data_IF_359424558212
#
_entry.id   IF_359424558212
#
_cell.length_a   1.000
_cell.length_b   1.000
_cell.length_c   1.000
_cell.angle_alpha   90.00
_cell.angle_beta   90.00
_cell.angle_gamma   90.00
#
_symmetry.space_group_name_H-M   'P 1'
#
loop_
_entity.id
_entity.type
_entity.pdbx_description
1 polymer ?
#
# COMPACT_ATOMS: atom_id res chain seq x y z
N UNK A 1 2.39 -21.11 -1.76
CA UNK A 1 3.40 -22.44 -0.88
C UNK A 1 4.63 -22.66 -1.71
N UNK A 2 4.33 -23.01 -3.83
CA UNK A 2 5.41 -23.27 -4.35
C UNK A 2 6.46 -22.38 -4.43
N UNK A 3 6.40 -20.96 -4.61
CA UNK A 3 7.84 -20.00 -4.19
C UNK A 3 8.22 -20.03 -3.07
N UNK A 4 6.84 -20.62 -2.19
CA UNK A 4 8.26 -20.56 -0.74
C UNK A 4 8.90 -21.43 -0.56
N UNK A 5 9.19 -22.61 -1.23
CA UNK A 5 9.65 -23.63 -1.31
C UNK A 5 11.04 -23.46 -2.28
N UNK A 6 11.49 -22.40 -2.96
CA UNK A 6 12.30 -21.99 -3.29
C UNK A 6 13.19 -21.19 -2.94
N UNK A 7 14.84 -21.02 -3.27
CA UNK A 7 15.58 -20.19 -2.38
C UNK A 7 15.75 -18.91 -2.58
N UNK A 8 14.40 -18.45 -2.54
CA UNK A 8 14.31 -17.12 -1.82
C UNK A 8 14.22 -16.33 -0.81
N UNK A 9 14.75 -15.04 -0.85
CA UNK A 9 15.14 -14.41 0.61
C UNK A 9 13.72 -13.86 1.07
N UNK A 10 12.76 -13.59 0.44
CA UNK A 10 11.39 -13.26 0.88
C UNK A 10 10.84 -12.84 -0.48
N UNK A 11 9.67 -11.70 -0.21
CA UNK A 11 8.51 -11.52 -0.82
C UNK A 11 8.80 -9.56 -0.86
N UNK A 12 9.67 -9.58 -1.92
CA UNK A 12 10.17 -7.69 -2.15
C UNK A 12 8.70 -6.94 -2.37
N UNK A 13 7.78 -7.62 -3.13
CA UNK A 13 6.75 -7.09 -3.78
C UNK A 13 5.85 -7.81 -3.33
N UNK A 14 4.57 -7.84 -2.55
CA UNK A 14 3.46 -8.05 -2.36
C UNK A 14 2.42 -7.31 -3.19
N UNK A 15 1.79 -7.37 -4.07
CA UNK A 15 0.16 -6.49 -4.64
C UNK A 15 -0.50 -7.18 -4.20
N UNK A 16 -1.15 -6.53 -3.65
CA UNK A 16 -2.73 -6.92 -3.42
C UNK A 16 -3.88 -6.44 -4.19
N UNK A 17 -3.77 -5.97 -5.07
CA UNK A 17 -4.91 -5.11 -5.94
C UNK A 17 -5.93 -6.16 -6.40
N UNK A 18 -5.61 -7.51 -6.76
CA UNK A 18 -6.51 -8.79 -6.63
C UNK A 18 -6.99 -9.10 -5.80
N UNK A 19 -6.50 -9.14 -4.47
CA UNK A 19 -7.55 -9.03 -3.22
C UNK A 19 -8.04 -8.23 -3.17
N UNK A 20 -8.14 -6.98 -3.08
CA UNK A 20 -8.52 -5.50 -3.13
C UNK A 20 -10.42 -5.68 -3.80
N UNK A 21 -10.13 -5.77 -4.73
CA UNK A 21 -11.37 -6.21 -5.87
C UNK A 21 -11.68 -7.47 -5.44
N UNK A 22 -11.51 -8.38 -4.91
CA UNK A 22 -12.43 -9.12 -4.31
C UNK A 22 -12.92 -8.74 -2.61
N UNK A 23 -12.42 -7.97 -2.01
CA UNK A 23 -12.54 -7.19 -0.71
C UNK A 23 -12.94 -6.46 -0.53
N UNK A 24 -12.94 -5.14 -1.58
CA UNK A 24 -14.36 -4.46 -1.83
C UNK A 24 -15.55 -4.87 -2.52
N UNK A 25 -15.50 -6.19 -2.99
CA UNK A 25 -17.02 -6.61 -3.51
C UNK A 25 -18.13 -5.57 -4.20
N UNK A 26 -17.06 -5.38 -5.61
CA UNK A 26 -17.33 -4.02 -6.54
C UNK A 26 -17.62 -2.79 -5.72
N UNK A 27 -17.55 -2.19 -4.67
CA UNK A 27 -18.05 -1.40 -3.76
C UNK A 27 -16.63 -0.23 -4.14
N UNK A 28 -16.65 1.03 -4.13
CA UNK A 28 -15.52 2.07 -4.06
C UNK A 28 -15.88 2.29 -2.63
N UNK A 29 -14.45 2.69 -2.11
CA UNK A 29 -13.61 2.26 -0.81
C UNK A 29 -14.55 3.35 -0.01
N UNK A 30 -14.90 4.37 -0.57
CA UNK A 30 -15.76 5.57 0.37
C UNK A 30 -17.41 5.10 0.46
N UNK A 31 -17.77 4.14 -0.43
CA UNK A 31 -19.10 3.80 -0.30
C UNK A 31 -19.06 2.96 0.73
N UNK A 32 -17.78 1.98 0.84
CA UNK A 32 -17.51 0.70 1.90
C UNK A 32 -17.67 1.40 3.08
N UNK A 33 -16.70 2.09 2.80
CA UNK A 33 -17.14 3.41 4.49
C UNK A 33 -18.23 3.86 5.07
N UNK A 34 -18.81 4.46 4.45
CA UNK A 34 -20.57 4.91 4.17
C UNK A 34 -21.15 3.54 4.63
N UNK A 35 -21.48 2.50 4.15
CA UNK A 35 -22.27 1.65 4.75
C UNK A 35 -21.39 0.96 6.09
N UNK A 36 -20.34 1.32 6.59
CA UNK A 36 -20.16 0.68 8.13
C UNK A 36 -19.01 -0.60 7.53
N UNK A 37 -19.02 -1.11 6.67
CA UNK A 37 -18.08 -2.34 6.15
C UNK A 37 -16.40 -2.25 6.27
N UNK A 38 -16.29 -1.55 7.27
CA UNK A 38 -14.29 -0.95 7.11
C UNK A 38 -13.98 -2.95 7.63
N UNK A 39 -14.78 -3.42 9.00
CA UNK A 39 -14.15 -4.55 9.61
C UNK A 39 -14.23 -5.36 8.50
N UNK A 40 -15.42 -5.90 7.94
CA UNK A 40 -15.42 -6.73 6.86
C UNK A 40 -14.32 -6.89 5.49
N UNK A 41 -13.88 -5.54 5.20
CA UNK A 41 -12.82 -5.52 4.34
C UNK A 41 -11.31 -5.83 5.04
N UNK A 42 -10.78 -5.19 6.22
CA UNK A 42 -10.08 -5.14 6.42
C UNK A 42 -9.80 -6.99 6.69
N UNK A 43 -11.31 -7.50 7.42
CA UNK A 43 -11.49 -8.97 8.01
C UNK A 43 -10.59 -9.92 6.59
N UNK A 44 -10.89 -9.56 5.36
CA UNK A 44 -10.77 -9.96 3.92
C UNK A 44 -9.43 -10.01 3.04
N UNK A 45 -9.02 -8.88 3.74
CA UNK A 45 -7.54 -8.11 3.10
C UNK A 45 -6.45 -8.98 4.15
N UNK A 46 -7.10 -9.06 5.17
CA UNK A 46 -5.95 -9.76 6.50
C UNK A 46 -6.13 -11.37 6.42
N UNK A 47 -6.51 -11.48 6.02
CA UNK A 47 -6.40 -13.14 5.72
C UNK A 47 -5.95 -13.56 4.20
N UNK A 48 -6.36 -12.46 2.94
CA UNK A 48 -5.19 -13.20 2.36
C UNK A 48 -3.86 -12.95 2.16
N UNK A 49 -3.41 -11.42 3.01
CA UNK A 49 -2.25 -11.27 3.07
C UNK A 49 -1.53 -12.18 4.34
N UNK A 50 -2.44 -13.06 4.96
CA UNK A 50 -1.84 -13.68 6.12
C UNK A 50 -1.56 -15.32 5.74
N UNK A 51 -2.36 -15.64 4.90
CA UNK A 51 -2.14 -16.80 3.94
C UNK A 51 -0.45 -16.69 3.35
N UNK A 52 -0.66 -15.71 2.37
CA UNK A 52 1.01 -15.03 1.99
C UNK A 52 1.78 -15.18 2.97
N UNK A 53 1.82 -14.15 4.12
CA UNK A 53 2.95 -14.73 5.49
C UNK A 53 3.58 -15.30 5.70
N UNK A 54 2.07 -16.79 6.19
CA UNK A 54 2.26 -17.90 6.53
C UNK A 54 3.23 -19.19 5.87
N UNK A 55 3.48 -18.55 4.57
CA UNK A 55 4.37 -19.40 3.96
C UNK A 55 6.32 -19.12 3.98
N UNK A 56 6.38 -17.99 4.66
CA UNK A 56 7.73 -16.83 4.36
C UNK A 56 8.37 -16.86 5.53
N UNK A 57 7.94 -17.68 6.85
CA UNK A 57 8.35 -16.85 8.08
C UNK A 57 9.81 -17.87 8.52
N UNK A 58 10.84 -16.90 8.73
CA UNK A 58 10.94 -15.87 9.44
C UNK A 58 11.67 -14.65 8.03
N UNK A 59 11.32 -15.31 7.02
CA UNK A 59 11.42 -14.58 5.54
C UNK A 59 10.73 -12.91 5.69
N UNK A 60 11.34 -11.61 4.98
CA UNK A 60 10.20 -11.06 5.06
C UNK A 60 9.24 -10.80 3.61
N UNK A 61 7.74 -10.33 4.18
CA UNK A 61 7.20 -10.05 3.13
C UNK A 61 6.64 -8.46 2.90
N UNK A 62 6.73 -8.08 2.14
CA UNK A 62 6.44 -6.26 1.77
C UNK A 62 5.58 -6.36 0.92
N UNK A 63 4.29 -5.63 1.78
CA UNK A 63 3.10 -5.65 1.33
C UNK A 63 3.37 -4.13 0.78
N UNK A 64 2.96 -4.12 -0.80
CA UNK A 64 2.54 -2.46 -0.99
C UNK A 64 1.11 -2.26 -0.76
N UNK A 65 0.93 -0.71 0.03
CA UNK A 65 -0.42 -0.05 -0.13
C UNK A 65 -1.02 -0.18 -1.45
N UNK A 66 -2.47 0.09 -1.29
CA UNK A 66 -3.03 -0.06 -2.59
C UNK A 66 -2.39 1.23 -3.55
N UNK A 67 -2.67 0.72 -4.48
CA UNK A 67 -2.06 2.10 -5.58
C UNK A 67 -3.49 1.84 -6.63
N UNK A 68 -4.52 1.84 -7.10
CA UNK A 68 -5.44 1.76 -7.76
C UNK A 68 -5.41 3.29 -8.63
N UNK A 69 -5.63 3.45 -9.85
CA UNK A 69 -5.98 4.82 -10.58
C UNK A 69 -7.81 5.15 -10.48
N UNK A 70 -7.36 6.22 -10.69
CA UNK A 70 -8.99 6.74 -10.19
C UNK A 70 -9.71 6.37 -11.67
N UNK A 71 -9.20 5.75 -12.74
CA UNK A 71 -10.25 5.37 -13.85
C UNK A 71 -10.28 3.60 -13.28
N UNK A 72 -9.77 3.16 -12.10
CA UNK A 72 -9.91 1.99 -12.06
C UNK A 72 -10.99 1.56 -10.27
N UNK A 73 -10.92 2.94 -9.90
CA UNK A 73 -12.14 3.08 -9.22
C UNK A 73 -13.22 3.37 -9.60
N UNK A 74 -12.90 4.74 -10.33
CA UNK A 74 -14.51 4.72 -11.27
C UNK A 74 -15.43 3.69 -11.96
N UNK A 75 -14.80 2.18 -12.39
CA UNK A 75 -15.62 1.31 -12.47
C UNK A 75 -16.66 0.53 -11.58
N UNK A 76 -16.08 1.11 -9.78
CA UNK A 76 -16.79 0.41 -8.69
C UNK A 76 -18.25 0.86 -8.39
N UNK A 77 -18.67 0.73 -7.80
CA UNK A 77 -20.04 0.93 -7.12
C UNK A 77 -20.01 2.13 -6.26
N UNK A 78 -20.43 3.40 -6.60
CA UNK A 78 -20.00 4.61 -6.02
C UNK A 78 -18.79 5.52 -6.51
N UNK A 79 -18.23 4.77 -7.76
CA UNK A 79 -16.90 5.65 -8.22
C UNK A 79 -16.97 6.46 -8.72
N UNK A 80 -18.38 7.09 -9.31
CA UNK A 80 -18.78 8.11 -9.89
C UNK A 80 -17.75 9.52 -9.29
N UNK A 81 -17.65 9.46 -7.91
CA UNK A 81 -17.28 10.46 -7.11
C UNK A 81 -15.87 10.80 -7.58
N UNK A 82 -15.09 10.31 -8.25
CA UNK A 82 -14.05 9.64 -9.16
C UNK A 82 -13.74 10.75 -10.16
N UNK A 83 -12.58 11.33 -10.17
CA UNK A 83 -12.33 12.59 -10.90
C UNK A 83 -12.21 12.03 -12.59
N UNK A 84 -12.79 12.31 -13.61
CA UNK A 84 -12.22 11.68 -15.23
C UNK A 84 -10.76 12.56 -15.04
N UNK A 85 -10.04 11.95 -15.24
CA UNK A 85 -8.02 12.34 -15.65
C UNK A 85 -7.98 12.12 -16.87
N UNK A 86 -7.21 12.72 -17.78
CA UNK A 86 -6.78 12.88 -19.32
C UNK A 86 -5.71 11.56 -19.00
N UNK A 87 -4.82 11.24 -18.06
CA UNK A 87 -4.00 10.72 -17.94
C UNK A 87 -3.73 10.05 -16.39
N UNK A 88 -4.76 8.97 -16.17
CA UNK A 88 -4.70 8.69 -14.38
C UNK A 88 -3.40 8.14 -13.91
N UNK A 89 -2.47 7.78 -14.96
CA UNK A 89 -0.96 6.95 -14.50
C UNK A 89 -0.39 7.97 -14.45
N UNK A 90 -0.35 9.44 -14.21
CA UNK A 90 0.37 10.01 -13.41
C UNK A 90 -0.45 10.93 -12.69
N UNK A 91 -1.66 10.28 -12.38
CA UNK A 91 -3.20 11.35 -11.47
C UNK A 91 -3.03 11.08 -10.44
N UNK A 92 -3.89 10.96 -9.77
CA UNK A 92 -4.70 10.67 -8.28
C UNK A 92 -4.82 9.55 -8.02
N UNK A 93 -3.38 9.05 -7.39
CA UNK A 93 -2.89 7.55 -7.32
C UNK A 93 -2.11 8.21 -5.94
N UNK A 94 -1.79 6.41 -5.69
CA UNK A 94 -0.76 6.09 -4.60
C UNK A 94 -0.82 7.10 -3.35
N UNK A 95 0.99 7.63 -3.01
CA UNK A 95 1.19 8.49 -2.29
C UNK A 95 0.70 9.82 -1.73
N UNK A 96 -0.07 10.35 -2.85
CA UNK A 96 -0.94 11.64 -2.82
C UNK A 96 -2.39 11.33 -2.68
N UNK A 97 -3.05 10.53 -2.87
CA UNK A 97 -4.41 9.92 -2.73
C UNK A 97 -4.48 9.70 -1.16
N UNK A 98 -3.62 8.93 -0.17
CA UNK A 98 -2.96 8.71 1.10
C UNK A 98 -3.18 10.22 2.19
N UNK A 99 -2.51 11.32 1.18
CA UNK A 99 -2.53 12.58 2.03
C UNK A 99 -3.76 13.43 1.85
N UNK A 100 -4.44 13.07 0.78
CA UNK A 100 -5.84 13.72 0.23
C UNK A 100 -7.09 13.12 0.83
N UNK A 101 -6.89 11.69 1.17
CA UNK A 101 -7.96 10.84 1.44
C UNK A 101 -7.50 9.96 2.37
N UNK A 102 -6.89 10.22 4.11
CA UNK A 102 -6.67 9.36 4.75
C UNK A 102 -7.08 7.99 5.33
N UNK A 103 -8.42 8.15 5.35
CA UNK A 103 -8.97 6.84 5.80
C UNK A 103 -8.96 5.82 4.64
N UNK A 104 -8.46 5.92 3.40
CA UNK A 104 -7.89 4.97 2.69
C UNK A 104 -6.71 4.71 3.03
N UNK A 105 -6.16 5.68 3.31
CA UNK A 105 -4.37 4.78 3.50
C UNK A 105 -4.87 3.97 5.11
N UNK A 106 -5.66 4.08 5.63
CA UNK A 106 -5.84 4.10 7.28
C UNK A 106 -6.15 2.41 7.06
N UNK A 107 -7.15 2.48 5.90
CA UNK A 107 -7.20 1.10 5.80
C UNK A 107 -6.18 0.06 5.48
N UNK A 108 -5.63 0.50 4.98
CA UNK A 108 -4.06 -0.83 4.56
C UNK A 108 -3.36 -0.78 5.60
N UNK A 109 -3.26 0.34 6.66
CA UNK A 109 -2.97 0.35 8.07
C UNK A 109 -3.65 -0.63 9.28
N UNK A 110 -4.62 -0.56 9.21
CA UNK A 110 -5.52 -1.41 9.85
C UNK A 110 -5.40 -2.76 9.36
N UNK A 111 -5.22 -3.18 8.27
CA UNK A 111 -5.07 -4.28 7.35
C UNK A 111 -3.48 -5.09 7.72
N UNK A 112 -2.62 -4.34 7.94
CA UNK A 112 -1.39 -4.68 8.05
C UNK A 112 -1.15 -5.03 9.57
N UNK A 113 -1.48 -3.67 10.41
CA UNK A 113 -1.78 -4.63 11.83
C UNK A 113 -2.29 -5.03 12.57
N UNK A 114 -3.29 -6.07 11.78
CA UNK A 114 -4.24 -7.34 12.08
C UNK A 114 -3.06 -8.23 11.67
N UNK A 115 -2.67 -8.49 10.43
CA UNK A 115 -1.13 -9.42 10.36
C UNK A 115 -0.47 -9.46 10.78
N UNK A 116 0.18 -8.09 11.51
CA UNK A 116 1.33 -8.48 12.61
C UNK A 116 1.19 -9.05 13.40
N UNK A 117 0.15 -8.73 14.31
CA UNK A 117 -0.25 -9.40 15.20
C UNK A 117 0.14 -11.10 15.35
N UNK A 118 0.13 -11.80 13.97
CA UNK A 118 0.41 -12.82 14.20
C UNK A 118 1.29 -13.38 13.14
N UNK A 119 1.84 -12.27 12.16
CA UNK A 119 3.15 -12.50 11.24
C UNK A 119 3.78 -11.56 11.36
N UNK A 120 4.64 -11.32 12.16
CA UNK A 120 5.36 -9.89 12.19
C UNK A 120 6.70 -10.10 11.18
N UNK A 121 6.88 -10.90 10.13
CA UNK A 121 7.49 -10.67 9.24
C UNK A 121 6.79 -10.07 7.73
N UNK A 122 5.76 -9.23 7.74
CA UNK A 122 5.03 -8.52 6.85
C UNK A 122 5.46 -7.21 7.07
N UNK A 123 5.96 -6.19 6.33
CA UNK A 123 6.45 -4.82 6.52
C UNK A 123 5.42 -4.14 5.40
N UNK A 124 5.43 -2.81 5.47
CA UNK A 124 4.72 -1.92 4.55
C UNK A 124 5.50 -1.23 3.81
N UNK A 125 4.98 -1.00 1.96
CA UNK A 125 5.50 -0.26 1.39
C UNK A 125 4.48 0.61 0.46
N UNK A 126 4.73 1.99 0.42
CA UNK A 126 4.50 3.28 0.24
C UNK A 126 4.41 3.19 -1.31
N UNK A 127 3.52 3.26 -2.00
CA UNK A 127 3.55 3.32 -3.85
C UNK A 127 3.98 4.94 -3.99
N UNK A 128 4.17 4.89 -5.14
CA UNK A 128 4.00 6.83 -6.10
C UNK A 128 4.10 7.57 -5.50
N UNK A 129 5.11 7.74 -4.89
CA UNK A 129 6.10 8.91 -3.59
C UNK A 129 6.29 10.17 -4.97
N UNK A 130 5.62 10.91 -5.46
CA UNK A 130 6.22 12.01 -5.72
C UNK A 130 7.71 12.93 -5.49
N UNK A 131 6.87 13.27 -4.05
CA UNK A 131 7.81 14.49 -2.77
C UNK A 131 7.82 14.27 -1.62
N UNK A 132 9.01 15.00 -1.50
CA UNK A 132 8.97 14.86 0.07
C UNK A 132 8.09 14.86 1.07
N UNK A 133 7.36 16.08 0.98
CA UNK A 133 6.36 16.45 1.87
C UNK A 133 5.04 15.27 1.88
N UNK A 134 4.60 14.40 0.50
CA UNK A 134 3.60 13.82 0.55
C UNK A 134 3.84 12.35 1.50
N UNK A 135 5.66 11.93 1.55
CA UNK A 135 6.08 10.88 2.15
C UNK A 135 5.91 11.07 3.71
N UNK A 136 6.47 12.52 3.55
CA UNK A 136 6.30 13.05 5.78
C UNK A 136 4.97 13.45 5.89
N UNK A 137 3.66 13.08 5.32
CA UNK A 137 2.54 13.43 5.71
C UNK A 137 2.06 11.39 5.81
N UNK A 138 2.21 10.77 4.92
CA UNK A 138 2.53 9.55 5.20
C UNK A 138 2.65 8.45 6.19
N UNK A 139 4.19 9.10 6.21
CA UNK A 139 4.87 8.66 7.75
C UNK A 139 4.68 8.93 8.82
N UNK A 140 3.81 10.20 9.15
CA UNK A 140 3.11 10.82 10.19
C UNK A 140 2.00 9.84 9.99
N UNK A 141 1.02 10.18 9.50
CA UNK A 141 -0.26 8.74 9.51
C UNK A 141 -0.10 7.72 10.04
N UNK A 142 1.41 7.00 9.80
CA UNK A 142 1.71 5.39 10.50
C UNK A 142 2.36 5.84 11.50
N UNK A 143 2.98 6.37 12.16
CA UNK A 143 3.31 6.87 13.46
C UNK A 143 2.26 7.20 14.47
N UNK A 144 1.01 8.00 13.78
CA UNK A 144 -0.12 8.09 14.64
C UNK A 144 -1.03 7.22 14.79
N UNK A 145 -0.90 5.80 13.94
CA UNK A 145 -1.47 4.63 13.67
C UNK A 145 -0.89 3.63 14.81
N UNK A 146 -1.73 2.36 15.60
CA UNK A 146 -1.17 1.64 16.46
C UNK A 146 -0.34 1.11 15.84
N UNK A 147 0.08 0.63 14.58
CA UNK A 147 0.95 0.01 13.58
C UNK A 147 2.52 0.82 14.35
N UNK A 148 2.63 2.14 14.19
CA UNK A 148 3.66 2.57 13.91
C UNK A 148 4.56 2.37 15.66
N UNK A 149 4.03 2.05 16.64
CA UNK A 149 4.48 1.49 17.94
C UNK A 149 5.47 0.11 17.60
N UNK A 150 4.89 -0.53 16.63
CA UNK A 150 5.54 -1.67 16.08
C UNK A 150 7.01 -1.36 15.86
N UNK A 151 7.82 -1.40 16.19
CA UNK A 151 9.66 -0.84 15.99
C UNK A 151 10.46 -1.90 14.82
N UNK A 152 9.60 -2.62 14.92
CA UNK A 152 10.14 -3.96 13.63
C UNK A 152 9.59 -3.75 12.39
N UNK A 153 8.37 -2.98 12.42
CA UNK A 153 8.06 -2.31 11.12
C UNK A 153 8.88 -2.26 10.19
N UNK A 154 9.38 -2.40 9.55
CA UNK A 154 9.82 -1.62 8.35
C UNK A 154 9.30 -0.63 7.32
N UNK A 155 9.22 0.15 6.78
CA UNK A 155 8.59 0.98 6.41
C UNK A 155 9.67 1.45 4.46
N UNK A 156 9.12 1.04 3.71
CA UNK A 156 9.48 1.33 2.20
C UNK A 156 8.79 2.22 1.48
N UNK A 157 9.44 2.52 0.28
CA UNK A 157 9.01 2.90 -0.69
C UNK A 157 8.95 2.44 -2.38
N UNK A 158 7.93 3.13 -2.98
CA UNK A 158 8.23 2.36 -4.57
C UNK A 158 8.75 3.82 -5.37
N UNK A 159 10.42 3.31 -5.62
CA UNK A 159 11.39 4.52 -7.13
C UNK A 159 10.43 4.05 -8.09
N UNK A 160 9.43 4.79 -8.35
CA UNK A 160 8.85 5.01 -9.81
C UNK A 160 8.55 5.86 -10.39
N UNK A 161 8.56 7.21 -9.66
CA UNK A 161 8.64 8.89 -10.47
C UNK A 161 9.85 9.05 -10.26
N UNK A 162 10.01 9.57 -11.87
CA UNK A 162 11.37 10.15 -11.83
C UNK A 162 11.77 11.28 -11.09
N UNK A 163 11.43 11.92 -10.11
CA UNK A 163 11.43 12.88 -8.85
C UNK A 163 12.30 11.83 -7.95
N UNK A 164 12.37 10.80 -7.87
CA UNK A 164 13.19 9.44 -7.10
C UNK A 164 14.61 9.93 -6.92
N UNK A 165 15.08 10.48 -8.37
CA UNK A 165 16.44 10.06 -8.51
C UNK A 165 17.07 11.65 -7.68
N UNK A 166 16.07 12.69 -7.34
CA UNK A 166 16.62 13.36 -7.16
C UNK A 166 16.01 13.71 -5.74
N UNK A 167 15.35 13.38 -5.21
CA UNK A 167 14.61 12.90 -3.28
C UNK A 167 15.09 12.13 -2.81
N UNK A 168 15.96 10.84 -3.31
CA UNK A 168 16.32 9.95 -2.50
C UNK A 168 17.02 9.63 -1.25
N UNK A 169 17.96 10.53 -0.80
CA UNK A 169 19.00 11.06 -0.13
C UNK A 169 17.81 11.45 1.06
N UNK A 170 17.13 12.62 0.53
CA UNK A 170 16.21 13.28 1.52
C UNK A 170 15.14 12.15 2.38
N UNK A 171 14.58 11.28 1.47
CA UNK A 171 13.72 10.19 1.46
C UNK A 171 14.65 9.34 2.39
N UNK A 172 15.32 8.90 2.26
CA UNK A 172 16.49 8.25 3.34
C UNK A 172 16.38 8.79 4.76
N UNK A 173 16.52 9.92 4.70
CA UNK A 173 16.65 10.50 6.02
C UNK A 173 14.94 10.90 6.65
N UNK A 174 14.29 10.43 6.39
CA UNK A 174 13.23 10.11 6.83
C UNK A 174 12.60 8.92 7.37
N UNK A 175 13.25 8.24 7.26
CA UNK A 175 13.77 6.94 8.22
C UNK A 175 12.76 5.68 7.32
N UNK A 176 12.97 5.65 5.82
CA UNK A 176 12.46 4.49 5.18
C UNK A 176 13.93 3.49 5.20
N UNK A 177 13.35 2.32 5.55
CA UNK A 177 14.01 1.21 5.39
C UNK A 177 14.72 0.85 4.11
N UNK A 178 14.03 1.42 3.09
CA UNK A 178 14.65 0.66 1.62
C UNK A 178 13.86 1.08 0.97
N UNK A 179 14.02 0.82 -0.28
CA UNK A 179 13.15 1.12 -1.84
C UNK A 179 12.78 0.13 -2.90
N UNK A 180 11.91 0.08 -3.10
CA UNK A 180 11.41 -1.22 -4.35
C UNK A 180 11.65 -0.09 -5.98
N UNK A 181 12.38 -0.66 -6.73
CA UNK A 181 12.39 0.34 -7.94
C UNK A 181 11.55 -0.47 -9.11
N UNK A 182 10.18 0.72 -9.36
CA UNK A 182 9.10 0.49 -9.64
C UNK A 182 9.40 0.38 -11.55
N UNK A 183 10.15 -0.03 -12.62
CA UNK A 183 10.46 -0.06 -13.92
C UNK A 183 9.52 0.11 -14.87
N UNK A 184 8.01 -0.05 -14.60
CA UNK A 184 7.14 0.20 -15.60
C UNK A 184 6.81 1.89 -15.33
N UNK A 185 6.51 2.33 -14.20
CA UNK A 185 6.03 3.44 -13.72
C UNK A 185 7.23 4.21 -14.72
N UNK A 186 8.29 4.10 -14.07
CA UNK A 186 9.55 4.85 -14.43
C UNK A 186 9.83 5.48 -16.06
N UNK A 187 9.50 4.07 -16.73
CA UNK A 187 9.71 3.82 -17.99
C UNK A 187 8.48 4.46 -18.72
N UNK A 188 7.07 4.84 -18.38
CA UNK A 188 6.29 5.66 -18.64
C UNK A 188 6.33 7.15 -18.83
N UNK A 189 6.73 7.67 -17.74
CA UNK A 189 6.46 8.83 -17.10
C UNK A 189 7.95 9.49 -17.43
#
# INVERSE_FOLDING_TARGET
ERVAALPVDGVGLLRAEFMITEALDGLHPSRLLELGRRDEYVAAMAAGVSRIAAAFPPRPVTHRAVDLRSNEFRGLEGGEVEAEERNPMIGYRGCFRYVTEPELFRLDLDVIHAVRQRYPNVHLMIPFVRTKWELEACLHQIDEHPLGRDRKLQRWIMAEVPSVVHWLPQYAQLGIHGVSIGSNDLTQL
#
